data_IF_034009577512
#
_entry.id   IF_034009577512
#
_cell.length_a   1.000
_cell.length_b   1.000
_cell.length_c   1.000
_cell.angle_alpha   90.00
_cell.angle_beta   90.00
_cell.angle_gamma   90.00
#
_symmetry.space_group_name_H-M   'P 1'
#
loop_
_entity.id
_entity.type
_entity.pdbx_description
1 polymer ?
#
# COMPACT_ATOMS: atom_id res chain seq x y z
N UNK A 1 -41.28 41.59 24.12
CA UNK A 1 -39.78 41.22 24.49
C UNK A 1 -40.10 39.65 24.72
N UNK A 2 -39.89 38.70 23.83
CA UNK A 2 -39.86 37.14 23.62
C UNK A 2 -38.23 36.64 23.71
N UNK A 3 -38.15 35.75 24.60
CA UNK A 3 -36.63 34.96 25.03
C UNK A 3 -36.99 33.95 24.77
N UNK A 4 -35.83 33.89 23.06
CA UNK A 4 -35.87 32.53 22.82
C UNK A 4 -34.52 31.30 23.68
N UNK A 5 -35.80 30.49 24.24
CA UNK A 5 -34.50 29.68 24.70
C UNK A 5 -33.58 28.50 23.70
N UNK A 6 -32.27 29.07 24.38
CA UNK A 6 -31.27 28.21 23.75
C UNK A 6 -31.74 27.01 24.39
N UNK A 7 -31.62 26.00 23.22
CA UNK A 7 -31.20 24.36 23.49
C UNK A 7 -30.25 24.14 23.28
N UNK A 8 -29.28 24.15 23.97
CA UNK A 8 -28.22 23.36 24.29
C UNK A 8 -28.20 21.78 23.83
N UNK A 9 -27.89 20.52 22.65
CA UNK A 9 -27.99 19.79 22.72
C UNK A 9 -26.70 19.23 23.09
N UNK A 10 -26.96 18.23 24.20
CA UNK A 10 -25.53 17.23 24.58
C UNK A 10 -25.05 16.53 23.90
N UNK A 11 -23.65 16.11 23.87
CA UNK A 11 -22.91 14.83 23.67
C UNK A 11 -23.43 14.58 21.92
N UNK A 12 -22.89 15.35 20.71
CA UNK A 12 -22.30 14.85 19.51
C UNK A 12 -20.57 14.30 20.19
N UNK A 13 -20.81 13.01 19.75
CA UNK A 13 -19.06 12.78 19.95
C UNK A 13 -18.53 13.37 19.10
N UNK A 14 -17.51 13.95 19.42
CA UNK A 14 -16.45 15.01 18.20
C UNK A 14 -15.49 13.73 17.86
N UNK A 15 -15.85 14.14 16.05
CA UNK A 15 -15.17 13.04 15.50
C UNK A 15 -13.85 13.71 16.54
N UNK A 16 -13.48 12.39 16.70
CA UNK A 16 -11.67 12.44 17.05
C UNK A 16 -10.86 13.18 15.69
N UNK A 17 -10.57 14.20 16.21
CA UNK A 17 -9.85 15.23 15.56
C UNK A 17 -8.62 14.47 15.40
N UNK A 18 -7.86 13.30 14.58
CA UNK A 18 -6.40 13.12 14.85
C UNK A 18 -5.53 13.91 14.58
N UNK A 19 -4.83 14.34 15.86
CA UNK A 19 -3.68 15.57 15.89
C UNK A 19 -3.01 14.67 15.25
N UNK A 20 -2.73 15.38 13.46
CA UNK A 20 -1.85 15.13 12.40
C UNK A 20 -0.21 15.76 12.95
N UNK A 21 -0.54 16.73 14.13
CA UNK A 21 0.34 17.67 14.34
C UNK A 21 1.57 17.43 14.84
N UNK A 22 1.67 16.16 15.02
CA UNK A 22 2.51 15.14 15.97
C UNK A 22 3.41 13.74 15.26
N UNK A 23 2.80 13.85 13.49
CA UNK A 23 3.47 12.63 12.50
C UNK A 23 4.37 13.54 11.84
N UNK A 24 5.27 12.71 12.39
CA UNK A 24 7.02 13.12 11.43
C UNK A 24 7.31 13.05 10.12
N UNK A 25 7.71 14.06 9.28
CA UNK A 25 7.88 13.33 8.01
C UNK A 25 8.22 11.77 7.74
N UNK A 26 9.61 11.59 8.51
CA UNK A 26 9.98 10.42 8.64
C UNK A 26 8.92 9.41 8.37
N UNK A 27 7.77 9.23 9.56
CA UNK A 27 6.88 8.55 9.83
C UNK A 27 6.15 8.30 8.62
N UNK A 28 5.90 9.47 7.99
CA UNK A 28 4.91 9.90 6.81
C UNK A 28 5.31 8.99 5.43
N UNK A 29 6.52 8.92 4.98
CA UNK A 29 7.81 8.39 4.04
C UNK A 29 7.60 6.97 4.24
N UNK A 30 7.88 6.21 5.65
CA UNK A 30 8.03 4.74 6.20
C UNK A 30 6.52 4.08 6.05
N UNK A 31 5.35 4.95 6.37
CA UNK A 31 4.03 4.43 5.69
C UNK A 31 4.20 4.52 4.20
N UNK A 32 4.40 5.41 3.74
CA UNK A 32 4.02 4.99 2.09
C UNK A 32 5.23 3.93 1.37
N UNK A 33 6.14 3.55 2.14
CA UNK A 33 7.03 2.86 2.09
C UNK A 33 6.67 1.45 2.15
N UNK A 34 6.12 1.51 3.58
CA UNK A 34 5.31 0.11 3.73
C UNK A 34 4.03 0.00 3.14
N UNK A 35 3.43 0.61 2.40
CA UNK A 35 2.05 0.35 1.43
C UNK A 35 3.04 0.10 -0.10
N UNK A 36 4.01 0.51 -0.41
CA UNK A 36 4.50 -0.19 -1.87
C UNK A 36 4.79 -1.50 -1.40
N UNK A 37 5.40 -1.50 -0.24
CA UNK A 37 5.92 -3.33 -0.04
C UNK A 37 4.68 -4.60 0.28
N UNK A 38 3.70 -3.64 0.83
CA UNK A 38 2.57 -4.68 0.82
C UNK A 38 1.76 -4.68 -0.23
N UNK A 39 1.97 -3.66 -1.36
CA UNK A 39 1.10 -4.19 -2.61
C UNK A 39 1.87 -5.10 -3.73
N UNK A 40 3.62 -4.89 -3.36
CA UNK A 40 4.36 -5.81 -4.01
C UNK A 40 3.94 -7.20 -3.68
N UNK A 41 3.92 -7.38 -2.11
CA UNK A 41 3.69 -8.48 -1.69
C UNK A 41 2.42 -9.22 -2.16
N UNK A 42 1.82 -8.33 -2.14
CA UNK A 42 -0.25 -8.41 -2.60
C UNK A 42 0.33 -8.64 -3.90
N UNK A 43 0.79 -8.35 -5.05
CA UNK A 43 1.21 -8.58 -6.36
C UNK A 43 1.59 -9.91 -6.71
N UNK A 44 3.00 -10.34 -5.86
CA UNK A 44 3.90 -11.53 -6.36
C UNK A 44 3.58 -12.50 -4.62
N UNK A 45 2.46 -13.05 -4.32
CA UNK A 45 2.27 -13.85 -2.99
C UNK A 45 3.33 -14.79 -3.06
N UNK A 46 3.33 -15.57 -4.47
CA UNK A 46 4.51 -17.00 -4.97
C UNK A 46 5.65 -16.61 -4.27
N UNK A 47 6.15 -15.72 -4.46
CA UNK A 47 7.41 -15.12 -4.21
C UNK A 47 7.79 -15.01 -2.50
N UNK A 48 6.79 -14.88 -1.77
CA UNK A 48 6.68 -14.54 -0.32
C UNK A 48 6.00 -15.77 0.52
N UNK A 49 4.83 -16.02 0.28
CA UNK A 49 4.10 -17.43 1.20
C UNK A 49 3.72 -18.75 0.16
N UNK A 50 3.63 -18.51 -1.01
CA UNK A 50 3.41 -20.08 -1.48
C UNK A 50 3.84 -20.78 -2.56
N UNK A 51 4.57 -21.71 -2.19
CA UNK A 51 4.98 -22.57 -2.86
C UNK A 51 5.04 -22.70 -4.34
N UNK A 52 6.00 -23.39 -5.18
CA UNK A 52 5.10 -23.69 -6.66
C UNK A 52 3.58 -24.98 -6.13
N UNK A 53 3.12 -24.68 -7.09
CA UNK A 53 2.06 -25.68 -7.00
C UNK A 53 0.93 -25.36 -5.96
N UNK A 54 0.70 -24.25 -5.38
CA UNK A 54 -0.54 -23.77 -4.42
C UNK A 54 -0.91 -23.21 -5.55
N UNK A 55 -2.34 -23.91 -5.49
CA UNK A 55 -3.71 -23.43 -6.37
C UNK A 55 -4.71 -22.14 -5.41
N UNK A 56 -3.50 -21.05 -5.41
CA UNK A 56 -5.09 -19.34 -5.53
C UNK A 56 -6.64 -19.45 -5.84
N UNK A 57 -7.27 -19.61 -4.84
CA UNK A 57 -8.57 -19.29 -5.03
C UNK A 57 -8.74 -18.11 -5.75
N UNK A 58 -10.42 -17.85 -6.54
CA UNK A 58 -10.76 -16.78 -7.48
C UNK A 58 -10.72 -15.58 -6.58
N UNK A 59 -10.59 -15.23 -5.70
CA UNK A 59 -10.53 -14.21 -4.90
C UNK A 59 -9.17 -13.70 -4.57
N UNK A 60 -8.32 -14.68 -4.67
CA UNK A 60 -6.90 -14.42 -4.34
C UNK A 60 -6.46 -14.19 -5.56
N UNK A 61 -6.71 -14.47 -6.57
CA UNK A 61 -6.32 -14.23 -7.88
C UNK A 61 -6.99 -12.54 -8.33
N UNK A 62 -7.99 -12.52 -7.99
CA UNK A 62 -8.53 -11.63 -8.35
C UNK A 62 -7.75 -10.34 -7.59
N UNK A 63 -7.20 -10.12 -5.67
CA UNK A 63 -6.70 -9.30 -5.24
C UNK A 63 -5.32 -8.99 -6.16
N UNK A 64 -4.60 -10.06 -6.50
CA UNK A 64 -3.55 -10.37 -6.70
C UNK A 64 -3.36 -9.20 -7.85
N UNK A 65 -4.37 -9.57 -8.99
CA UNK A 65 -4.33 -8.67 -10.52
C UNK A 65 -4.78 -7.13 -9.83
N UNK A 66 -5.52 -7.05 -8.62
CA UNK A 66 -5.96 -5.64 -8.35
C UNK A 66 -4.69 -5.03 -8.14
N UNK A 67 -3.99 -5.77 -7.30
CA UNK A 67 -2.45 -5.34 -6.97
C UNK A 67 -1.41 -5.29 -7.95
N UNK A 68 -1.61 -5.51 -8.84
CA UNK A 68 -0.68 -5.70 -10.29
C UNK A 68 -0.65 -4.64 -10.80
N UNK A 69 -2.28 -4.11 -10.94
CA UNK A 69 -2.80 -2.92 -11.68
C UNK A 69 -2.98 -1.75 -11.25
N UNK A 70 -2.47 -1.83 -9.83
CA UNK A 70 -1.82 -0.72 -9.29
C UNK A 70 -0.17 -0.13 -9.80
N UNK A 71 -0.05 -0.86 -10.04
CA UNK A 71 1.46 -0.59 -10.37
C UNK A 71 1.55 0.27 -11.62
N UNK A 72 2.00 1.42 -11.58
CA UNK A 72 2.13 1.97 -12.99
C UNK A 72 0.66 2.84 -13.11
N UNK A 73 -0.65 2.99 -11.99
CA UNK A 73 -1.31 3.57 -12.50
C UNK A 73 -1.01 5.03 -11.36
N UNK A 74 -1.55 6.26 -11.56
CA UNK A 74 -1.67 7.49 -11.27
C UNK A 74 -1.03 7.41 -9.72
N UNK A 75 -2.39 6.87 -8.52
CA UNK A 75 -1.91 6.45 -7.43
C UNK A 75 -0.45 6.01 -6.93
N UNK A 76 -0.52 4.65 -7.54
CA UNK A 76 1.41 4.46 -7.54
C UNK A 76 2.52 5.89 -7.26
N UNK A 77 2.40 6.46 -8.64
CA UNK A 77 3.35 7.41 -8.91
C UNK A 77 3.75 8.12 -8.00
N UNK A 78 2.17 8.74 -7.40
CA UNK A 78 1.97 9.87 -6.12
C UNK A 78 2.74 8.96 -4.51
N UNK A 79 2.37 7.65 -4.49
CA UNK A 79 3.11 7.03 -3.47
C UNK A 79 4.56 7.12 -3.34
N UNK A 80 4.60 6.92 -4.34
CA UNK A 80 6.42 7.18 -5.10
C UNK A 80 6.83 8.25 -4.55
N UNK A 81 6.18 9.14 -4.66
CA UNK A 81 6.97 10.75 -4.67
C UNK A 81 6.88 10.93 -3.31
N UNK A 82 5.35 10.41 -2.90
CA UNK A 82 5.69 10.24 -0.47
C UNK A 82 6.26 9.31 -0.20
N UNK A 83 6.97 9.13 -0.85
CA UNK A 83 7.51 7.68 0.12
C UNK A 83 9.20 8.24 0.16
N UNK A 84 9.50 8.98 -1.34
CA UNK A 84 11.00 9.69 -1.57
C UNK A 84 11.63 8.55 -2.64
N UNK A 85 10.96 7.70 -3.27
CA UNK A 85 11.59 6.46 -4.05
C UNK A 85 11.38 6.98 -5.45
N UNK A 86 12.30 6.89 -6.23
CA UNK A 86 12.13 6.23 -7.88
C UNK A 86 11.14 5.53 -8.27
N UNK A 87 9.85 5.75 -8.94
CA UNK A 87 8.95 4.85 -9.59
C UNK A 87 9.73 4.21 -10.79
N UNK A 88 10.29 4.64 -11.55
CA UNK A 88 10.62 3.91 -12.73
C UNK A 88 11.53 2.88 -12.61
N UNK A 89 12.31 2.38 -11.36
CA UNK A 89 13.25 1.80 -10.96
C UNK A 89 12.36 0.59 -10.14
N UNK A 90 11.35 0.90 -9.03
CA UNK A 90 10.43 -0.14 -8.99
C UNK A 90 9.63 -0.83 -10.04
N UNK A 91 8.83 0.24 -11.33
CA UNK A 91 8.60 -0.45 -11.92
C UNK A 91 9.25 -1.58 -13.28
N UNK A 92 10.97 -0.92 -13.51
CA UNK A 92 11.59 -1.80 -14.11
C UNK A 92 11.73 -3.36 -13.25
N UNK A 93 12.01 -3.43 -11.82
CA UNK A 93 11.96 -4.28 -11.09
C UNK A 93 10.36 -5.61 -11.45
N UNK A 94 9.57 -4.41 -11.36
CA UNK A 94 8.09 -5.02 -11.64
C UNK A 94 7.72 -5.97 -12.55
N UNK A 95 7.92 -4.97 -14.06
CA UNK A 95 8.29 -5.55 -15.24
C UNK A 95 9.10 -7.23 -15.30
N UNK A 96 10.49 -6.96 -14.46
CA UNK A 96 10.68 -8.17 -14.80
C UNK A 96 10.12 -9.26 -13.93
N UNK A 97 9.48 -8.74 -12.66
CA UNK A 97 8.91 -10.11 -12.11
C UNK A 97 7.66 -10.53 -13.37
N UNK A 98 7.18 -9.90 -13.46
CA UNK A 98 5.87 -10.08 -14.38
C UNK A 98 5.98 -10.99 -15.49
N UNK A 99 7.56 -11.06 -16.34
CA UNK A 99 8.45 -12.00 -17.58
C UNK A 99 8.61 -13.06 -16.60
N UNK A 100 9.16 -12.95 -15.36
CA UNK A 100 10.39 -14.16 -14.94
C UNK A 100 10.49 -14.21 -13.26
N UNK A 101 9.13 -14.57 -12.58
CA UNK A 101 9.10 -14.74 -11.71
C UNK A 101 10.04 -15.30 -11.01
N UNK A 102 10.64 -16.58 -11.79
CA UNK A 102 11.76 -17.25 -10.80
C UNK A 102 12.98 -16.45 -10.78
N UNK A 103 13.48 -15.65 -11.54
CA UNK A 103 14.66 -15.08 -11.44
C UNK A 103 15.03 -14.51 -10.16
N UNK A 104 13.50 -13.40 -9.85
CA UNK A 104 13.61 -12.76 -8.47
C UNK A 104 13.54 -13.56 -7.35
N UNK A 105 12.96 -15.10 -7.52
CA UNK A 105 13.42 -15.40 -6.07
C UNK A 105 15.01 -16.12 -5.83
N UNK A 106 15.26 -16.54 -6.93
CA UNK A 106 16.84 -16.11 -6.71
C UNK A 106 17.78 -15.42 -6.45
N UNK A 107 17.43 -13.90 -6.87
CA UNK A 107 17.67 -12.82 -6.41
C UNK A 107 17.93 -12.23 -4.26
N UNK A 108 16.55 -12.87 -4.02
CA UNK A 108 16.27 -12.55 -2.66
C UNK A 108 17.08 -13.89 -1.83
N UNK A 109 16.88 -14.81 -2.15
CA UNK A 109 17.78 -15.63 -1.78
C UNK A 109 19.87 -15.84 -1.32
N UNK A 110 20.00 -14.75 -2.36
CA UNK A 110 21.57 -14.58 -2.42
C UNK A 110 22.42 -13.17 -1.25
N UNK A 111 20.95 -12.90 -0.99
CA UNK A 111 21.38 -11.83 -0.19
C UNK A 111 20.71 -12.44 1.51
N UNK A 112 20.96 -13.53 2.12
CA UNK A 112 20.62 -13.76 3.32
C UNK A 112 22.15 -15.12 3.62
#
# INVERSE_FOLDING_TARGET
MAYQLVTVMPDMPSILEVDVSEISFNSCRKLWCEVIYQTWRGAFPEIYKYGRGESFSTNQRADMRRDQDWFGSWEFLNVCEYAGVNAENILAQFRLCMSDPEKFKGLNNATN
#
